data_IF_534569819524
#
_entry.id   IF_534569819524
#
_cell.length_a   1.000
_cell.length_b   1.000
_cell.length_c   1.000
_cell.angle_alpha   90.00
_cell.angle_beta   90.00
_cell.angle_gamma   90.00
#
_symmetry.space_group_name_H-M   'P 1'
#
loop_
_entity.id
_entity.type
_entity.pdbx_description
1 polymer ?
#
# COMPACT_ATOMS: atom_id res chain seq x y z
N UNK A 1 -19.71 31.09 22.34
CA UNK A 1 -20.08 30.61 20.78
C UNK A 1 -22.00 29.64 21.10
N UNK A 2 -22.71 29.88 20.87
CA UNK A 2 -23.75 29.08 20.32
C UNK A 2 -23.56 28.00 19.81
N UNK A 3 -23.70 26.83 20.64
CA UNK A 3 -23.48 25.52 19.75
C UNK A 3 -24.42 25.46 18.98
N UNK A 4 -24.50 25.34 17.35
CA UNK A 4 -25.45 25.13 16.66
C UNK A 4 -25.92 24.07 16.58
N UNK A 5 -26.95 22.97 17.48
CA UNK A 5 -27.38 21.46 17.33
C UNK A 5 -28.34 21.41 16.25
N UNK A 6 -27.13 21.09 15.01
CA UNK A 6 -27.72 20.67 13.84
C UNK A 6 -28.36 19.42 13.96
N UNK A 7 -29.75 18.90 13.23
CA UNK A 7 -30.12 17.31 13.24
C UNK A 7 -29.86 16.89 11.79
N UNK A 8 -30.39 15.59 11.72
CA UNK A 8 -29.95 15.14 10.01
C UNK A 8 -31.54 15.79 9.17
N UNK A 9 -32.69 15.94 9.61
CA UNK A 9 -33.26 17.22 8.83
C UNK A 9 -33.36 18.19 8.55
N UNK A 10 -32.31 19.29 9.29
CA UNK A 10 -31.76 20.35 8.82
C UNK A 10 -30.90 20.32 8.07
N UNK A 11 -30.21 18.99 7.39
CA UNK A 11 -29.14 18.58 6.47
C UNK A 11 -29.86 17.87 5.20
N UNK A 12 -31.50 17.51 5.00
CA UNK A 12 -32.21 17.10 4.18
C UNK A 12 -32.14 17.64 2.49
N UNK A 13 -32.50 18.89 3.15
CA UNK A 13 -32.43 20.25 1.86
C UNK A 13 -31.21 20.01 1.13
N UNK A 14 -30.13 20.02 1.81
CA UNK A 14 -28.46 20.48 1.15
C UNK A 14 -27.97 18.52 0.81
N UNK A 15 -28.85 17.25 1.14
CA UNK A 15 -28.98 16.16 1.05
C UNK A 15 -29.56 16.13 -0.77
N UNK A 16 -31.16 16.14 -0.22
CA UNK A 16 -31.85 15.98 -1.22
C UNK A 16 -31.27 17.14 -2.53
N UNK A 17 -30.82 18.36 -2.57
CA UNK A 17 -30.13 19.11 -3.40
C UNK A 17 -29.20 18.36 -4.23
N UNK A 18 -28.03 17.55 -2.89
CA UNK A 18 -26.67 17.15 -3.67
C UNK A 18 -27.27 15.35 -4.55
N UNK A 19 -28.05 14.95 -3.84
CA UNK A 19 -28.67 14.18 -5.09
C UNK A 19 -29.30 13.95 -6.51
N UNK A 20 -30.32 15.35 -5.99
CA UNK A 20 -30.85 15.56 -7.06
C UNK A 20 -29.70 16.18 -8.30
N UNK A 21 -28.67 17.47 -7.93
CA UNK A 21 -27.72 17.17 -8.89
C UNK A 21 -26.96 16.17 -9.30
N UNK A 22 -27.29 15.23 -8.57
CA UNK A 22 -26.50 13.72 -9.41
C UNK A 22 -26.99 13.06 -10.21
N UNK A 23 -28.50 12.36 -9.68
CA UNK A 23 -29.37 12.19 -10.28
C UNK A 23 -29.96 12.97 -11.70
N UNK A 24 -29.99 14.22 -11.70
CA UNK A 24 -30.52 15.06 -12.89
C UNK A 24 -29.81 16.11 -13.53
N UNK A 25 -28.58 16.34 -13.24
CA UNK A 25 -27.33 16.74 -14.29
C UNK A 25 -26.89 15.79 -15.33
N UNK A 26 -27.00 15.60 -15.96
CA UNK A 26 -26.35 15.26 -17.15
C UNK A 26 -25.27 16.01 -17.29
N UNK A 27 -23.92 14.79 -16.13
CA UNK A 27 -22.49 15.30 -15.84
C UNK A 27 -21.71 15.66 -17.20
N UNK A 28 -22.14 16.41 -17.95
CA UNK A 28 -21.23 17.18 -19.10
C UNK A 28 -20.82 18.56 -18.40
N UNK A 29 -21.46 18.84 -17.65
CA UNK A 29 -21.33 20.70 -17.19
C UNK A 29 -21.01 20.83 -16.14
N UNK A 30 -19.32 20.63 -16.01
CA UNK A 30 -18.70 20.24 -14.45
C UNK A 30 -18.96 22.19 -14.02
N UNK A 31 -18.78 23.35 -15.09
CA UNK A 31 -19.45 24.74 -14.40
C UNK A 31 -20.48 24.44 -13.15
N UNK A 32 -21.57 24.35 -14.20
CA UNK A 32 -22.66 24.47 -12.80
C UNK A 32 -22.61 23.88 -11.63
N UNK A 33 -21.91 23.09 -11.49
CA UNK A 33 -21.90 21.91 -10.20
C UNK A 33 -21.10 23.09 -9.38
N UNK A 34 -19.60 23.66 -9.87
CA UNK A 34 -18.83 23.91 -9.02
C UNK A 34 -19.48 25.43 -8.69
N UNK A 35 -20.50 26.12 -9.42
CA UNK A 35 -20.76 27.44 -9.29
C UNK A 35 -21.86 27.45 -8.20
N UNK A 36 -22.89 26.37 -8.13
CA UNK A 36 -23.47 25.49 -7.07
C UNK A 36 -22.80 25.73 -5.70
N UNK A 37 -22.05 25.45 -5.51
CA UNK A 37 -21.18 25.10 -3.98
C UNK A 37 -20.49 26.26 -4.02
N UNK A 38 -19.76 27.13 -4.75
CA UNK A 38 -19.67 28.33 -4.83
C UNK A 38 -20.69 29.06 -3.86
N UNK A 39 -21.53 29.51 -4.60
CA UNK A 39 -22.90 30.10 -4.49
C UNK A 39 -23.50 29.52 -2.92
N UNK A 40 -23.63 28.64 -2.61
CA UNK A 40 -23.99 28.39 -1.63
C UNK A 40 -22.49 28.68 -0.22
N UNK A 41 -21.72 28.06 0.08
CA UNK A 41 -20.62 28.63 0.77
C UNK A 41 -20.15 30.28 0.78
N UNK A 42 -20.87 30.75 -0.05
CA UNK A 42 -20.80 32.51 0.30
C UNK A 42 -22.09 33.01 0.69
N UNK A 43 -23.19 32.14 0.39
CA UNK A 43 -24.75 32.08 1.49
C UNK A 43 -24.22 32.08 2.38
N UNK A 44 -23.67 30.90 3.28
CA UNK A 44 -22.76 30.87 4.45
C UNK A 44 -21.52 32.26 4.89
N UNK A 45 -21.40 32.48 4.13
CA UNK A 45 -20.57 33.59 4.38
C UNK A 45 -18.74 33.09 4.62
N UNK A 46 -19.07 31.27 4.47
CA UNK A 46 -17.59 30.51 4.39
C UNK A 46 -16.62 30.78 3.40
N UNK A 47 -16.66 31.72 2.50
CA UNK A 47 -16.63 31.88 1.15
C UNK A 47 -15.54 32.64 1.53
N UNK A 48 -13.80 31.74 1.35
CA UNK A 48 -12.19 32.57 1.17
C UNK A 48 -11.50 32.45 0.08
N UNK A 49 -10.73 33.39 0.26
CA UNK A 49 -9.98 33.78 -1.22
C UNK A 49 -9.50 32.53 -1.41
N UNK A 50 -8.56 31.34 -0.14
CA UNK A 50 -7.96 30.12 -0.19
C UNK A 50 -8.96 29.12 -0.56
N UNK A 51 -10.10 29.18 -0.39
CA UNK A 51 -11.09 27.99 -1.17
C UNK A 51 -11.83 28.77 -2.37
N UNK A 52 -11.49 29.68 -2.99
CA UNK A 52 -12.24 30.06 -4.22
C UNK A 52 -10.60 29.47 -5.22
N UNK A 53 -9.26 29.61 -4.75
CA UNK A 53 -8.18 29.09 -5.65
C UNK A 53 -8.10 27.51 -5.53
N UNK A 54 -8.58 27.27 -4.55
CA UNK A 54 -8.65 25.49 -4.46
C UNK A 54 -10.05 25.09 -5.07
N UNK A 55 -11.08 25.85 -5.34
CA UNK A 55 -11.84 25.34 -5.56
C UNK A 55 -11.82 25.28 -7.30
N UNK A 56 -10.72 26.12 -7.88
CA UNK A 56 -10.50 26.27 -9.40
C UNK A 56 -9.69 25.25 -9.80
N UNK A 57 -8.56 24.96 -8.49
CA UNK A 57 -8.08 24.06 -9.33
C UNK A 57 -8.37 22.73 -9.13
N UNK A 58 -9.68 22.22 -8.41
CA UNK A 58 -10.54 21.42 -8.66
C UNK A 58 -10.74 21.14 -9.79
N UNK A 59 -12.05 22.53 -10.39
CA UNK A 59 -12.19 22.44 -11.53
C UNK A 59 -12.02 21.85 -12.81
N UNK A 60 -10.46 22.49 -12.31
CA UNK A 60 -9.19 22.35 -13.85
C UNK A 60 -8.89 20.57 -13.63
N UNK A 61 -8.62 20.00 -12.51
CA UNK A 61 -7.91 18.27 -12.35
C UNK A 61 -9.48 17.79 -12.88
N UNK A 62 -10.42 18.28 -12.38
CA UNK A 62 -11.72 17.69 -12.98
C UNK A 62 -12.06 17.43 -14.39
N UNK A 63 -11.89 18.76 -15.25
CA UNK A 63 -12.43 18.87 -16.38
C UNK A 63 -11.67 17.87 -17.28
N UNK A 64 -10.22 17.76 -16.82
CA UNK A 64 -9.27 17.41 -17.20
C UNK A 64 -9.33 15.35 -17.11
N UNK A 65 -10.04 15.05 -16.20
CA UNK A 65 -9.94 13.69 -16.03
C UNK A 65 -11.45 13.31 -15.61
N UNK A 66 -12.51 13.34 -16.75
CA UNK A 66 -14.07 13.01 -16.14
C UNK A 66 -14.71 11.65 -15.93
N UNK A 67 -13.77 10.34 -15.97
CA UNK A 67 -13.85 9.32 -15.51
C UNK A 67 -13.42 9.14 -13.96
N UNK A 68 -12.78 9.56 -13.23
CA UNK A 68 -12.74 9.93 -11.32
C UNK A 68 -13.98 10.11 -11.08
N UNK A 69 -15.16 10.37 -11.75
CA UNK A 69 -16.54 10.75 -11.20
C UNK A 69 -17.32 9.30 -10.86
N UNK A 70 -17.12 8.91 -12.36
CA UNK A 70 -18.06 7.34 -13.02
C UNK A 70 -18.28 6.56 -12.21
N UNK A 71 -16.99 6.54 -10.98
CA UNK A 71 -16.74 5.18 -9.82
C UNK A 71 -16.76 5.98 -8.82
N UNK A 72 -17.25 6.95 -7.99
CA UNK A 72 -17.44 7.64 -6.51
C UNK A 72 -18.92 7.79 -7.09
N UNK A 73 -19.78 7.63 -7.49
CA UNK A 73 -21.07 8.47 -7.89
C UNK A 73 -21.94 7.58 -7.20
N UNK A 74 -21.85 6.02 -7.78
CA UNK A 74 -23.34 5.40 -6.88
C UNK A 74 -22.73 4.92 -5.81
N UNK A 75 -21.55 4.52 -5.21
CA UNK A 75 -20.93 4.67 -3.99
C UNK A 75 -21.57 5.64 -3.16
N UNK A 76 -21.42 6.64 -2.96
CA UNK A 76 -21.47 7.90 -2.74
C UNK A 76 -23.15 8.40 -2.40
N UNK A 77 -23.73 7.78 -3.21
CA UNK A 77 -25.59 8.02 -3.13
C UNK A 77 -26.32 6.81 -2.21
N UNK A 78 -25.41 5.65 -2.59
CA UNK A 78 -25.68 4.48 -1.83
C UNK A 78 -25.27 4.82 -0.25
N UNK A 79 -23.92 5.25 -0.21
CA UNK A 79 -23.90 5.09 1.18
C UNK A 79 -24.20 6.49 2.05
N UNK A 80 -25.04 7.34 1.35
CA UNK A 80 -26.22 8.82 1.54
C UNK A 80 -27.33 7.89 1.85
N UNK A 81 -27.88 6.98 1.10
CA UNK A 81 -29.65 6.79 1.26
C UNK A 81 -28.94 5.82 2.37
N UNK A 82 -27.93 4.61 2.42
CA UNK A 82 -27.79 3.84 3.52
C UNK A 82 -28.42 5.14 4.68
N UNK A 83 -27.32 6.05 5.35
CA UNK A 83 -27.16 6.75 6.15
C UNK A 83 -28.72 7.50 6.82
N UNK A 84 -29.25 7.42 6.17
CA UNK A 84 -30.47 8.42 6.18
C UNK A 84 -31.67 7.25 6.88
N UNK A 85 -31.26 5.83 6.10
CA UNK A 85 -32.44 5.19 6.57
C UNK A 85 -32.13 4.35 7.95
N UNK A 86 -31.09 4.85 7.88
CA UNK A 86 -30.26 4.11 9.75
C UNK A 86 -30.46 5.16 10.47
N UNK A 87 -30.90 6.58 10.59
CA UNK A 87 -31.45 7.59 11.45
C UNK A 87 -32.55 8.88 11.51
N UNK A 88 -33.24 8.69 12.07
CA UNK A 88 -34.68 9.40 12.07
C UNK A 88 -34.07 10.97 12.14
N UNK A 89 -34.84 11.86 11.16
CA UNK A 89 -34.52 12.93 11.18
C UNK A 89 -34.15 14.13 12.05
N UNK A 90 -34.99 13.57 13.33
CA UNK A 90 -34.56 14.96 14.50
C UNK A 90 -33.35 14.35 15.36
N UNK A 91 -32.03 12.84 14.69
CA UNK A 91 -30.70 12.90 15.21
C UNK A 91 -30.23 14.12 14.73
N UNK A 92 -29.77 14.51 15.96
CA UNK A 92 -28.14 15.31 15.88
C UNK A 92 -27.45 14.38 15.27
N UNK A 93 -26.93 15.56 14.43
CA UNK A 93 -25.37 15.34 13.81
C UNK A 93 -24.16 14.99 14.65
N UNK A 94 -24.07 15.40 15.73
CA UNK A 94 -22.95 15.26 17.19
C UNK A 94 -23.46 13.98 17.56
N UNK A 95 -24.71 13.47 17.51
CA UNK A 95 -24.83 12.03 18.20
C UNK A 95 -24.89 11.23 17.07
N UNK A 96 -24.56 10.93 15.56
CA UNK A 96 -24.40 10.34 14.67
C UNK A 96 -22.69 10.19 14.75
N UNK A 97 -22.52 8.71 15.05
CA UNK A 97 -21.16 8.12 15.43
C UNK A 97 -20.39 8.61 14.19
N UNK A 98 -20.81 8.42 13.15
CA UNK A 98 -19.91 8.76 11.61
C UNK A 98 -19.95 10.09 11.43
N UNK A 99 -20.16 11.36 12.20
CA UNK A 99 -20.17 12.25 12.00
C UNK A 99 -19.67 13.19 13.29
N UNK A 100 -19.61 12.65 14.29
CA UNK A 100 -18.82 12.65 15.33
C UNK A 100 -17.20 13.26 15.06
N UNK A 101 -16.74 13.95 15.38
CA UNK A 101 -15.30 14.51 14.63
C UNK A 101 -14.06 13.77 15.34
N UNK A 102 -14.29 12.54 16.27
CA UNK A 102 -13.14 11.90 16.24
C UNK A 102 -12.08 11.62 15.49
N UNK A 103 -12.16 11.71 14.28
CA UNK A 103 -11.32 11.05 13.50
C UNK A 103 -11.34 9.84 13.05
N UNK A 104 -11.94 9.17 13.68
CA UNK A 104 -12.18 7.52 14.02
C UNK A 104 -13.29 6.98 12.99
N UNK A 105 -12.50 6.99 11.61
CA UNK A 105 -13.45 5.90 10.71
C UNK A 105 -13.64 4.94 11.29
N UNK A 106 -14.97 4.80 11.74
CA UNK A 106 -15.14 3.56 11.91
C UNK A 106 -15.88 2.32 11.06
N UNK A 107 -15.93 3.15 9.88
CA UNK A 107 -15.66 2.04 8.22
C UNK A 107 -14.71 1.73 8.31
N UNK A 108 -14.39 0.49 7.69
CA UNK A 108 -12.80 0.19 7.20
C UNK A 108 -12.60 0.98 5.87
N UNK A 109 -11.27 1.02 5.83
CA UNK A 109 -10.72 2.08 4.84
C UNK A 109 -10.88 1.32 3.41
N UNK A 110 -11.14 2.16 2.76
CA UNK A 110 -11.34 1.25 0.77
C UNK A 110 -9.85 0.74 0.62
N UNK A 111 -10.42 -0.81 0.38
CA UNK A 111 -9.27 -2.18 0.12
C UNK A 111 -9.68 -2.36 -1.17
N UNK A 112 -8.34 -2.35 -2.06
CA UNK A 112 -8.42 -2.81 -3.10
C UNK A 112 -7.28 -4.05 -3.54
N UNK A 113 -8.44 -5.03 -4.30
CA UNK A 113 -7.64 -6.45 -4.00
C UNK A 113 -7.01 -6.30 -6.02
N UNK A 114 -5.68 -7.04 -6.00
CA UNK A 114 -4.72 -7.38 -6.82
C UNK A 114 -4.64 -8.68 -6.71
N UNK A 115 -5.67 -9.35 -7.38
CA UNK A 115 -5.40 -11.14 -7.19
C UNK A 115 -5.09 -11.78 -5.45
N UNK A 116 -4.39 -12.00 -5.21
CA UNK A 116 -4.07 -12.28 -3.38
C UNK A 116 -3.48 -11.79 -2.40
N UNK A 117 -3.46 -9.87 -3.22
CA UNK A 117 -3.49 -8.85 -2.10
C UNK A 117 -4.24 -7.82 -2.16
N UNK A 118 -4.52 -7.95 -1.19
CA UNK A 118 -5.82 -6.71 -0.43
C UNK A 118 -4.84 -5.70 0.00
N UNK A 119 -4.88 -4.55 -0.46
CA UNK A 119 -4.40 -2.83 -0.03
C UNK A 119 -5.21 -2.34 0.62
N UNK A 120 -4.96 -1.81 1.79
CA UNK A 120 -6.26 -0.68 2.77
C UNK A 120 -5.45 0.27 2.51
N UNK A 121 -5.74 1.52 2.00
CA UNK A 121 -5.85 3.21 1.92
C UNK A 121 -5.83 3.99 2.81
N UNK A 122 -4.99 4.38 3.53
CA UNK A 122 -4.87 4.91 4.35
C UNK A 122 -4.54 6.72 4.48
N UNK A 123 -5.13 7.73 4.35
CA UNK A 123 -5.32 9.02 3.55
C UNK A 123 -4.03 9.60 5.02
N UNK A 124 -3.48 8.99 5.72
CA UNK A 124 -2.25 10.04 6.35
C UNK A 124 -0.77 9.88 5.59
N UNK A 125 0.32 10.92 6.32
CA UNK A 125 1.70 9.90 5.85
C UNK A 125 2.06 8.82 7.17
N UNK A 126 2.48 8.22 6.67
CA UNK A 126 2.70 7.16 8.08
C UNK A 126 3.81 7.27 9.38
N UNK A 127 4.10 8.31 9.50
CA UNK A 127 5.08 9.02 10.58
C UNK A 127 3.21 9.88 11.48
N UNK A 128 2.36 9.98 10.74
CA UNK A 128 1.17 10.38 11.50
C UNK A 128 0.29 9.91 12.17
N UNK A 129 0.67 7.92 12.14
CA UNK A 129 -0.37 6.97 12.70
C UNK A 129 1.35 5.71 13.27
N UNK A 130 0.63 4.71 14.00
CA UNK A 130 1.04 4.12 14.95
C UNK A 130 0.27 3.18 13.82
N UNK A 131 1.17 1.90 13.40
CA UNK A 131 0.93 0.46 12.52
C UNK A 131 1.38 -0.73 13.64
N UNK A 132 0.76 -1.36 13.68
CA UNK A 132 1.14 -2.54 14.78
C UNK A 132 0.75 -3.88 13.85
N UNK A 133 1.74 -4.85 13.39
CA UNK A 133 1.00 -6.19 12.99
C UNK A 133 1.01 -7.00 14.11
N UNK A 134 -0.11 -7.83 13.97
CA UNK A 134 -0.05 -8.66 14.89
C UNK A 134 0.22 -9.92 14.44
N UNK A 135 1.45 -10.85 14.43
CA UNK A 135 1.75 -11.72 13.93
C UNK A 135 1.22 -13.08 14.35
N UNK A 136 0.43 -13.68 15.27
CA UNK A 136 -0.52 -14.14 16.11
C UNK A 136 -1.71 -14.55 15.07
N UNK A 137 -2.50 -13.53 15.13
CA UNK A 137 -3.86 -13.34 14.37
C UNK A 137 -3.84 -12.90 12.89
N UNK A 138 -2.71 -12.11 12.30
CA UNK A 138 -2.50 -11.92 10.94
C UNK A 138 -2.96 -10.15 10.94
N UNK A 139 -3.55 -9.34 11.85
CA UNK A 139 -4.19 -8.52 12.00
C UNK A 139 -3.39 -7.13 12.07
N UNK A 140 -3.57 -6.18 11.12
CA UNK A 140 -2.83 -4.78 11.12
C UNK A 140 -3.85 -4.19 11.64
N UNK A 141 -3.69 -2.87 12.73
CA UNK A 141 -4.13 -1.91 13.73
C UNK A 141 -3.40 -0.65 12.98
N UNK A 142 -4.14 0.22 12.55
CA UNK A 142 -3.58 1.56 12.46
C UNK A 142 -4.14 2.49 13.44
N UNK A 143 -3.57 3.17 13.92
CA UNK A 143 -4.12 3.99 15.32
C UNK A 143 -3.17 5.09 15.43
N UNK A 144 -4.02 6.70 15.08
CA UNK A 144 -3.21 8.00 14.78
C UNK A 144 -3.94 8.99 13.70
N UNK A 145 -3.81 10.15 14.22
CA UNK A 145 -3.89 10.95 12.49
C UNK A 145 -5.84 10.96 12.87
N UNK A 146 -6.45 10.84 13.74
CA UNK A 146 -8.05 9.89 13.89
C UNK A 146 -8.25 8.44 13.49
N UNK A 147 -7.29 7.79 13.01
CA UNK A 147 -7.96 6.62 12.35
C UNK A 147 -7.79 5.71 13.68
N UNK A 148 -8.77 4.43 13.60
CA UNK A 148 -8.36 3.53 14.59
C UNK A 148 -9.17 2.25 14.14
N UNK A 149 -8.18 1.77 12.60
CA UNK A 149 -8.88 0.78 12.22
C UNK A 149 -8.12 -0.66 12.71
N UNK A 150 -9.09 -2.07 12.52
CA UNK A 150 -8.47 -3.36 12.61
C UNK A 150 -8.80 -3.78 10.92
N UNK A 151 -7.85 -4.47 10.31
CA UNK A 151 -7.45 -5.11 9.22
C UNK A 151 -7.32 -6.60 9.20
N UNK A 152 -8.48 -7.22 9.34
CA UNK A 152 -8.01 -8.59 9.10
C UNK A 152 -7.57 -8.68 7.23
N UNK A 153 -6.94 -9.88 7.09
CA UNK A 153 -6.79 -10.04 5.49
C UNK A 153 -6.26 -9.10 4.93
N UNK A 154 -5.51 -8.10 5.23
CA UNK A 154 -4.44 -7.08 4.18
C UNK A 154 -3.15 -7.80 4.25
N UNK A 155 -2.65 -7.73 3.06
CA UNK A 155 -1.28 -7.36 2.54
C UNK A 155 -0.35 -6.45 2.97
N UNK A 156 -1.22 -5.22 2.26
CA UNK A 156 -0.17 -4.10 2.37
C UNK A 156 -0.97 -2.73 3.12
N UNK A 157 -0.62 -1.48 3.68
CA UNK A 157 -1.06 -0.56 3.45
C UNK A 157 -0.67 0.45 2.77
N UNK A 158 -1.56 1.32 1.68
CA UNK A 158 -0.91 2.31 1.01
C UNK A 158 -1.50 3.80 1.95
N UNK A 159 -0.02 5.07 2.34
CA UNK A 159 -0.33 5.77 2.42
C UNK A 159 0.26 6.98 1.30
N UNK A 160 0.13 8.03 2.02
CA UNK A 160 0.21 9.09 1.05
C UNK A 160 2.12 9.52 1.00
N UNK A 161 2.87 9.15 1.52
CA UNK A 161 4.01 9.04 1.49
C UNK A 161 4.87 7.50 0.78
N UNK A 162 4.13 6.59 0.86
CA UNK A 162 4.30 5.46 0.40
C UNK A 162 3.69 4.15 0.63
N UNK A 163 4.48 2.44 0.84
CA UNK A 163 3.78 1.34 1.10
C UNK A 163 4.22 0.80 2.31
N UNK A 164 3.33 0.62 3.51
CA UNK A 164 4.18 -0.79 3.99
C UNK A 164 3.47 -2.29 3.79
N UNK A 165 4.24 -3.00 3.52
CA UNK A 165 4.11 -4.94 3.40
C UNK A 165 4.05 -5.29 4.51
N UNK A 166 3.25 -6.64 4.94
CA UNK A 166 2.94 -7.38 5.41
C UNK A 166 2.54 -8.79 4.71
N UNK A 167 3.02 -8.82 3.69
CA UNK A 167 3.36 -10.33 2.76
C UNK A 167 4.75 -10.49 2.83
N UNK A 168 4.92 -10.75 3.71
CA UNK A 168 6.09 -11.97 4.16
C UNK A 168 6.95 -12.87 3.38
N UNK A 169 5.91 -13.72 2.93
CA UNK A 169 6.15 -14.71 1.90
C UNK A 169 5.71 -14.34 0.57
N UNK A 170 5.28 -13.33 0.32
CA UNK A 170 4.63 -12.83 -1.18
C UNK A 170 6.47 -11.74 -1.35
N UNK A 171 5.96 -11.25 -2.58
CA UNK A 171 6.79 -10.40 -3.50
C UNK A 171 7.85 -9.93 -2.72
N UNK A 172 6.99 -8.65 -1.65
CA UNK A 172 7.54 -7.78 -0.81
C UNK A 172 8.83 -8.50 0.37
N UNK A 173 8.12 -9.56 0.73
CA UNK A 173 9.31 -10.32 1.57
C UNK A 173 9.90 -11.02 0.83
N UNK A 174 9.97 -12.06 -0.51
CA UNK A 174 11.06 -12.48 -1.24
C UNK A 174 12.10 -11.38 -1.90
N UNK A 175 11.63 -9.82 -2.11
CA UNK A 175 12.67 -9.41 -2.66
C UNK A 175 13.50 -8.70 -1.75
N UNK A 176 12.91 -8.08 -0.33
CA UNK A 176 14.36 -7.63 0.27
C UNK A 176 15.54 -8.45 0.95
N UNK A 177 14.54 -10.32 1.17
CA UNK A 177 15.41 -11.32 0.90
C UNK A 177 16.04 -11.37 0.03
N UNK A 178 15.89 -11.38 -1.05
CA UNK A 178 16.61 -11.61 -2.37
C UNK A 178 17.95 -10.12 -2.43
N UNK A 179 17.25 -9.09 -2.02
CA UNK A 179 18.22 -8.00 -1.83
C UNK A 179 19.64 -8.12 -0.93
N UNK A 180 19.24 -8.38 0.15
CA UNK A 180 19.95 -8.93 1.35
C UNK A 180 20.93 -9.85 0.35
N UNK A 181 20.40 -11.10 0.41
CA UNK A 181 21.32 -12.25 -0.36
C UNK A 181 22.34 -11.85 -1.41
N UNK A 182 21.84 -11.35 -2.21
CA UNK A 182 22.48 -10.71 -3.03
C UNK A 182 23.18 -9.79 -3.67
N UNK A 183 23.21 -9.07 -2.52
CA UNK A 183 23.76 -7.32 -2.56
C UNK A 183 24.63 -7.39 -1.26
N UNK A 184 24.03 -7.81 -0.08
CA UNK A 184 24.57 -7.72 1.27
C UNK A 184 24.37 -6.12 1.63
N UNK A 185 23.03 -5.95 1.57
CA UNK A 185 22.50 -4.64 1.77
C UNK A 185 20.90 -4.62 2.08
N UNK A 186 20.35 -3.80 2.75
CA UNK A 186 18.98 -3.47 2.62
C UNK A 186 18.61 -2.59 1.41
N UNK A 187 17.27 -3.23 0.88
CA UNK A 187 16.62 -2.79 -0.46
C UNK A 187 16.69 -1.20 -0.10
N UNK A 188 16.73 -0.49 -1.20
CA UNK A 188 16.13 0.57 -1.23
C UNK A 188 15.02 1.47 -1.63
N UNK A 189 14.07 1.92 -0.96
CA UNK A 189 12.91 2.43 -1.65
C UNK A 189 11.90 1.99 -2.28
N UNK A 190 13.06 2.48 -3.39
CA UNK A 190 12.42 2.73 -4.71
C UNK A 190 12.47 1.86 -5.26
N UNK A 191 13.69 1.10 -5.71
CA UNK A 191 14.24 -0.01 -6.54
C UNK A 191 13.28 -1.07 -5.55
N UNK A 192 13.35 -1.19 -4.24
CA UNK A 192 11.86 -2.16 -3.70
C UNK A 192 10.80 -1.90 -4.80
N UNK A 193 10.34 -0.89 -4.21
CA UNK A 193 9.00 -0.59 -5.22
C UNK A 193 8.58 -1.09 -6.62
N UNK A 194 9.79 -0.66 -7.33
CA UNK A 194 9.85 -1.20 -8.71
C UNK A 194 10.21 -2.55 -8.76
N UNK A 195 10.55 -3.52 -7.80
CA UNK A 195 10.68 -5.34 -7.99
C UNK A 195 9.08 -5.42 -7.70
N UNK A 196 8.65 -5.04 -6.47
CA UNK A 196 7.51 -5.93 -6.21
C UNK A 196 6.64 -5.46 -7.52
N UNK A 197 6.16 -4.19 -7.64
CA UNK A 197 5.20 -4.13 -8.79
C UNK A 197 5.30 -4.81 -10.70
N UNK A 198 6.68 -5.20 -10.25
CA UNK A 198 6.79 -6.22 -11.80
C UNK A 198 6.48 -7.46 -11.17
N UNK A 199 6.48 -7.80 -10.08
CA UNK A 199 6.40 -9.36 -9.31
C UNK A 199 5.00 -9.12 -9.15
N UNK A 200 4.02 -8.25 -9.02
CA UNK A 200 3.06 -8.12 -8.63
C UNK A 200 1.78 -8.27 -9.97
N UNK A 201 2.39 -7.91 -10.73
CA UNK A 201 1.79 -7.90 -12.13
C UNK A 201 2.43 -8.43 -13.31
N UNK A 202 3.42 -9.48 -12.59
CA UNK A 202 3.59 -10.69 -13.21
C UNK A 202 4.70 -10.53 -14.91
N UNK A 203 5.52 -9.63 -14.61
CA UNK A 203 6.49 -8.72 -15.65
C UNK A 203 7.96 -9.85 -15.64
N UNK A 204 8.01 -10.04 -14.19
CA UNK A 204 9.15 -10.68 -13.84
C UNK A 204 9.20 -11.84 -12.62
N UNK A 205 9.32 -12.90 -12.78
CA UNK A 205 9.51 -14.23 -11.73
C UNK A 205 11.25 -13.51 -10.60
N UNK A 206 10.95 -13.79 -9.67
CA UNK A 206 12.41 -13.88 -8.19
C UNK A 206 13.17 -14.38 -9.22
N UNK A 207 13.18 -15.24 -9.81
CA UNK A 207 14.41 -15.72 -10.86
C UNK A 207 14.94 -14.45 -11.65
N UNK A 208 14.31 -13.87 -12.15
CA UNK A 208 14.29 -12.95 -13.29
C UNK A 208 15.16 -11.47 -12.49
N UNK A 209 14.86 -11.14 -11.51
CA UNK A 209 15.26 -10.45 -10.23
C UNK A 209 16.13 -11.14 -10.06
N UNK A 210 16.96 -11.87 -9.61
CA UNK A 210 18.41 -12.35 -9.31
C UNK A 210 18.69 -12.34 -10.38
N UNK A 211 18.64 -12.65 -11.53
CA UNK A 211 19.62 -12.46 -12.90
C UNK A 211 19.96 -11.34 -13.27
N UNK A 212 18.82 -10.18 -12.84
CA UNK A 212 19.50 -8.92 -13.02
C UNK A 212 20.58 -8.34 -11.90
N UNK A 213 19.90 -8.92 -11.03
CA UNK A 213 21.01 -8.51 -10.21
C UNK A 213 22.31 -9.39 -9.91
N UNK A 214 22.57 -10.61 -10.52
CA UNK A 214 23.69 -11.05 -10.84
C UNK A 214 24.57 -10.78 -11.79
N UNK A 215 23.66 -9.63 -13.04
CA UNK A 215 24.49 -8.86 -13.70
C UNK A 215 25.21 -7.37 -13.01
N UNK A 216 25.13 -7.16 -12.10
CA UNK A 216 25.01 -6.18 -11.57
C UNK A 216 26.35 -5.80 -11.22
N UNK A 217 27.15 -4.38 -11.01
CA UNK A 217 28.58 -4.37 -10.94
C UNK A 217 28.44 -4.74 -9.14
N UNK A 218 27.48 -4.72 -8.64
CA UNK A 218 27.10 -4.62 -6.86
C UNK A 218 27.54 -6.23 -6.75
N UNK A 219 26.86 -6.71 -7.48
CA UNK A 219 26.81 -8.28 -7.06
C UNK A 219 28.50 -9.18 -7.25
N UNK A 220 29.12 -8.67 -8.77
CA UNK A 220 29.97 -8.78 -9.34
C UNK A 220 30.83 -8.01 -8.10
N UNK A 221 30.51 -7.62 -8.01
CA UNK A 221 32.15 -6.75 -7.15
C UNK A 221 32.16 -8.00 -5.37
N UNK A 222 31.15 -8.44 -5.25
CA UNK A 222 31.19 -9.42 -4.20
C UNK A 222 31.31 -11.20 -4.29
N UNK A 223 30.83 -11.56 -5.35
CA UNK A 223 30.30 -12.82 -5.54
C UNK A 223 31.41 -13.24 -7.01
N UNK A 224 32.02 -11.77 -7.78
CA UNK A 224 32.57 -12.65 -8.79
C UNK A 224 31.72 -12.80 -9.80
N UNK A 225 32.57 -13.02 -11.54
CA UNK A 225 32.15 -13.20 -12.43
C UNK A 225 32.17 -14.83 -12.73
N UNK A 226 31.58 -15.36 -13.31
CA UNK A 226 31.23 -16.73 -13.45
C UNK A 226 32.82 -17.04 -13.91
N UNK A 227 33.50 -16.36 -15.13
CA UNK A 227 34.82 -16.78 -15.62
C UNK A 227 35.91 -16.26 -13.98
N UNK A 228 35.37 -15.97 -13.25
CA UNK A 228 36.60 -15.94 -12.33
C UNK A 228 36.42 -16.66 -10.80
N UNK A 229 35.75 -16.94 -11.03
CA UNK A 229 34.81 -17.90 -9.71
C UNK A 229 34.48 -19.30 -9.88
N UNK A 230 35.30 -20.31 -8.92
CA UNK A 230 34.82 -21.48 -9.28
C UNK A 230 33.18 -21.93 -8.39
N UNK A 231 32.44 -23.18 -8.96
CA UNK A 231 31.22 -23.11 -8.42
C UNK A 231 31.52 -23.52 -6.89
N UNK A 232 32.48 -24.20 -6.36
CA UNK A 232 32.53 -24.25 -4.81
C UNK A 232 33.15 -22.92 -4.39
N UNK A 233 34.03 -22.20 -4.95
CA UNK A 233 33.82 -20.68 -3.93
C UNK A 233 33.01 -20.07 -4.28
N UNK A 234 31.80 -19.59 -5.71
CA UNK A 234 30.49 -19.10 -5.20
C UNK A 234 29.41 -20.11 -4.63
N UNK A 235 29.48 -21.26 -4.24
CA UNK A 235 28.78 -21.60 -2.60
C UNK A 235 29.21 -21.27 -1.60
N UNK A 236 30.42 -21.10 -1.34
CA UNK A 236 31.19 -20.74 -0.16
C UNK A 236 31.08 -19.05 0.07
N UNK A 237 31.07 -18.44 -1.16
CA UNK A 237 29.87 -16.89 -0.97
C UNK A 237 29.00 -16.90 -0.62
N UNK A 238 27.65 -17.34 -0.81
CA UNK A 238 26.65 -18.01 -0.70
C UNK A 238 26.27 -17.88 0.70
N UNK A 239 27.16 -19.11 1.29
CA UNK A 239 26.75 -19.36 2.72
C UNK A 239 27.32 -18.48 3.48
N UNK A 240 28.46 -17.51 3.42
CA UNK A 240 29.06 -16.33 3.68
C UNK A 240 28.12 -14.91 3.73
N UNK A 241 27.55 -14.89 2.46
CA UNK A 241 27.07 -13.13 2.34
C UNK A 241 25.92 -13.95 2.80
N UNK A 242 25.00 -14.49 2.03
CA UNK A 242 23.76 -14.85 2.34
C UNK A 242 23.20 -15.21 3.61
N UNK A 243 23.51 -15.91 4.47
CA UNK A 243 23.79 -16.77 5.34
C UNK A 243 24.18 -16.23 6.95
N UNK A 244 25.50 -15.67 6.71
CA UNK A 244 26.39 -15.08 7.61
C UNK A 244 27.01 -15.67 8.27
N UNK A 245 26.98 -17.03 7.48
CA UNK A 245 28.39 -18.27 8.33
C UNK A 245 29.00 -18.94 7.20
N UNK A 246 29.83 -20.04 7.41
CA UNK A 246 30.88 -20.56 7.05
C UNK A 246 29.92 -21.79 6.47
N UNK A 247 29.91 -22.38 5.40
CA UNK A 247 29.15 -23.89 4.67
C UNK A 247 29.94 -25.29 5.64
N UNK A 248 28.26 -25.74 6.26
CA UNK A 248 28.57 -27.13 6.47
C UNK A 248 28.77 -27.93 5.43
N UNK A 249 29.39 -28.72 5.88
CA UNK A 249 30.29 -30.00 4.50
C UNK A 249 29.61 -30.65 3.62
N UNK A 250 28.00 -31.46 4.28
CA UNK A 250 27.00 -32.02 3.43
C UNK A 250 26.50 -30.91 2.93
N UNK A 251 25.99 -30.19 3.32
CA UNK A 251 25.19 -28.97 2.59
C UNK A 251 26.17 -28.50 1.39
N UNK A 252 27.41 -28.17 1.62
CA UNK A 252 28.38 -27.95 0.39
C UNK A 252 28.46 -28.89 -0.73
N UNK A 253 29.13 -30.22 0.07
CA UNK A 253 29.21 -31.21 -1.30
C UNK A 253 28.03 -31.48 -2.10
N UNK A 254 26.85 -31.34 -1.01
CA UNK A 254 25.44 -31.51 -2.50
C UNK A 254 25.25 -30.37 -3.13
N UNK A 255 25.65 -29.06 -2.99
CA UNK A 255 25.35 -27.72 -3.89
C UNK A 255 26.04 -27.89 -5.20
N UNK A 256 27.60 -28.41 -4.19
CA UNK A 256 28.54 -28.54 -5.66
C UNK A 256 28.61 -29.60 -6.29
N UNK A 257 27.52 -30.82 -6.12
CA UNK A 257 27.47 -31.82 -7.24
C UNK A 257 26.00 -31.51 -7.64
N UNK A 258 25.44 -30.83 -7.03
CA UNK A 258 23.94 -30.76 -8.30
C UNK A 258 24.53 -29.45 -8.83
N UNK A 259 25.58 -28.93 -9.08
CA UNK A 259 25.77 -27.78 -10.07
C UNK A 259 26.85 -28.04 -10.98
N UNK A 260 27.51 -29.25 -10.56
CA UNK A 260 28.45 -30.32 -11.42
C UNK A 260 28.01 -30.85 -12.75
N UNK A 261 26.85 -31.09 -11.75
CA UNK A 261 25.81 -32.27 -13.07
C UNK A 261 24.98 -31.38 -13.41
N UNK A 262 24.60 -30.06 -13.44
CA UNK A 262 23.90 -29.25 -14.17
C UNK A 262 22.81 -29.29 -13.84
N UNK A 263 22.47 -30.21 -12.71
CA UNK A 263 20.50 -30.28 -11.71
C UNK A 263 20.25 -28.66 -11.67
N UNK A 264 21.03 -27.77 -11.30
CA UNK A 264 20.63 -26.70 -11.53
C UNK A 264 21.55 -25.77 -11.64
N UNK A 265 21.82 -24.39 -11.52
CA UNK A 265 22.00 -23.15 -11.83
C UNK A 265 22.34 -21.88 -10.93
N UNK A 266 23.62 -21.50 -11.21
CA UNK A 266 23.93 -20.18 -10.14
C UNK A 266 22.90 -19.63 -9.59
N UNK A 267 21.79 -18.91 -10.36
CA UNK A 267 20.78 -18.19 -10.29
C UNK A 267 19.69 -18.57 -9.85
N UNK A 268 19.03 -19.86 -10.22
CA UNK A 268 17.81 -20.79 -9.17
C UNK A 268 18.91 -21.16 -7.98
N UNK A 269 20.01 -21.09 -7.72
CA UNK A 269 20.63 -21.19 -6.64
C UNK A 269 21.16 -20.23 -5.32
N UNK A 270 21.33 -18.97 -5.92
CA UNK A 270 20.59 -17.71 -4.92
C UNK A 270 19.36 -17.47 -5.40
N UNK A 271 18.14 -17.77 -5.98
CA UNK A 271 17.05 -17.97 -5.13
C UNK A 271 17.10 -19.00 -3.88
N UNK A 272 17.33 -20.22 -4.55
CA UNK A 272 17.48 -21.03 -2.71
C UNK A 272 17.56 -20.81 -1.72
N UNK A 273 18.79 -20.03 -1.72
CA UNK A 273 19.59 -19.44 -0.32
C UNK A 273 19.03 -18.35 0.07
N UNK A 274 18.26 -17.57 -0.86
CA UNK A 274 17.62 -16.24 -0.40
C UNK A 274 16.41 -16.68 0.08
N UNK A 275 15.41 -18.14 -0.33
CA UNK A 275 14.44 -18.85 0.31
C UNK A 275 14.68 -19.36 1.53
N UNK A 276 15.66 -19.90 2.01
CA UNK A 276 15.99 -20.84 2.45
C UNK A 276 15.01 -20.87 3.86
N UNK A 277 14.95 -21.76 4.69
CA UNK A 277 14.21 -21.42 5.68
C UNK A 277 15.22 -20.23 6.69
N UNK A 278 16.12 -20.55 6.53
CA UNK A 278 17.30 -20.11 7.35
C UNK A 278 17.48 -18.51 7.33
N UNK A 279 17.46 -18.13 6.06
CA UNK A 279 17.48 -16.81 5.35
C UNK A 279 16.16 -15.95 6.00
N UNK A 280 14.86 -16.60 5.67
CA UNK A 280 13.55 -15.95 6.21
C UNK A 280 13.58 -15.99 7.51
N UNK A 281 14.76 -16.70 8.50
CA UNK A 281 14.45 -16.33 9.91
C UNK A 281 14.78 -15.26 10.24
N UNK A 282 16.31 -14.93 9.19
CA UNK A 282 17.01 -14.09 9.79
C UNK A 282 16.20 -12.93 9.22
N UNK A 283 15.48 -12.87 7.84
CA UNK A 283 14.82 -11.27 7.72
C UNK A 283 13.74 -10.93 8.42
N UNK A 284 13.08 -12.08 9.08
CA UNK A 284 11.82 -11.90 9.91
C UNK A 284 12.05 -10.98 11.17
N UNK A 285 12.97 -11.11 11.92
CA UNK A 285 13.53 -10.64 12.69
C UNK A 285 13.88 -8.61 12.33
N UNK A 286 14.45 -8.67 11.12
CA UNK A 286 14.54 -7.05 10.75
C UNK A 286 13.56 -6.16 10.17
N UNK A 287 12.41 -7.17 9.32
CA UNK A 287 10.85 -6.68 9.06
C UNK A 287 9.80 -7.12 9.61
N UNK A 288 10.05 -7.15 10.88
CA UNK A 288 9.12 -7.57 12.08
C UNK A 288 7.79 -6.89 11.51
N UNK A 289 7.86 -5.56 12.15
CA UNK A 289 6.70 -4.37 11.56
C UNK A 289 6.40 -3.99 10.32
N UNK A 290 6.92 -4.64 9.20
CA UNK A 290 6.58 -4.78 7.95
C UNK A 290 7.56 -4.15 7.07
N UNK A 291 6.86 -3.95 5.79
CA UNK A 291 8.30 -3.75 4.97
C UNK A 291 8.30 -2.39 3.82
N UNK A 292 8.34 -1.27 4.04
CA UNK A 292 8.42 -0.08 3.84
C UNK A 292 8.86 0.13 2.34
N UNK A 293 8.67 0.71 1.12
CA UNK A 293 8.49 0.77 -0.03
C UNK A 293 7.91 2.24 -0.63
N UNK A 294 8.24 2.41 -2.20
CA UNK A 294 7.73 3.53 -2.90
C UNK A 294 7.54 2.98 -4.11
#
# INVERSE_FOLDING_TARGET
MTTINMTIGDLKGFIDLSKAMVGGLVITDFGALFDKIEQLLRGFGQWTPELEANMALAKEALLANPGLFDIGKATFVSSVDELLAKYPADTLLSDIPEFSGDGGGTGLPPVTSYGDIDIAKILAVFADVNVNYDKASGIVSVDGAGYAYKLPDVERLEFNDGFLAFDFDGPAGQLVRLYKAALDRDADFEGLGYWIRHQDNKLSSLADVADSFMASPEFLARFRTEATVSDADFIALLYKHTLGRVEDKEGFDYWVGKLEAGETNRKDLLVFFSESDENKANALETYADGIWYL
#
